data_IF_712618181184
#
_entry.id   IF_712618181184
#
_cell.length_a   1.000
_cell.length_b   1.000
_cell.length_c   1.000
_cell.angle_alpha   90.00
_cell.angle_beta   90.00
_cell.angle_gamma   90.00
#
_symmetry.space_group_name_H-M   'P 1'
#
loop_
_entity.id
_entity.type
_entity.pdbx_description
1 polymer ?
#
# COMPACT_ATOMS: atom_id res chain seq x y z
N UNK A 1 17.74 8.95 -21.85
CA UNK A 1 16.67 9.29 -22.53
C UNK A 1 15.03 9.29 -22.32
N UNK A 2 14.94 7.47 -22.71
CA UNK A 2 13.56 6.74 -22.48
C UNK A 2 13.01 7.10 -21.13
N UNK A 3 13.36 6.85 -19.84
CA UNK A 3 12.55 7.34 -18.98
C UNK A 3 11.74 8.68 -18.47
N UNK A 4 12.43 9.89 -19.25
CA UNK A 4 12.36 10.98 -19.15
C UNK A 4 10.89 11.62 -19.92
N UNK A 5 11.06 10.97 -21.44
CA UNK A 5 10.08 11.12 -22.50
C UNK A 5 8.84 9.86 -21.73
N UNK A 6 9.10 8.77 -21.11
CA UNK A 6 7.97 8.56 -20.44
C UNK A 6 7.34 9.26 -19.12
N UNK A 7 8.35 9.91 -18.20
CA UNK A 7 7.59 10.80 -17.67
C UNK A 7 6.91 12.27 -17.65
N UNK A 8 7.57 12.74 -19.07
CA UNK A 8 6.84 14.00 -19.93
C UNK A 8 5.45 13.45 -20.21
N UNK A 9 5.05 12.11 -21.02
CA UNK A 9 3.80 11.78 -21.38
C UNK A 9 2.79 11.78 -20.25
N UNK A 10 3.85 10.66 -19.16
CA UNK A 10 2.53 10.41 -18.34
C UNK A 10 2.13 11.95 -17.43
N UNK A 11 3.13 12.73 -17.40
CA UNK A 11 2.63 14.24 -16.69
C UNK A 11 1.87 15.12 -17.50
N UNK A 12 1.92 14.90 -18.61
CA UNK A 12 1.32 15.79 -19.91
C UNK A 12 -0.33 15.34 -19.95
N UNK A 13 -0.64 13.74 -19.61
CA UNK A 13 -1.80 12.63 -19.53
C UNK A 13 -2.30 13.44 -18.44
N UNK A 14 -1.89 13.69 -17.13
CA UNK A 14 -2.40 14.34 -15.66
C UNK A 14 -2.85 15.84 -16.39
N UNK A 15 -2.32 16.94 -16.94
CA UNK A 15 -2.51 18.20 -17.30
C UNK A 15 -3.76 18.02 -18.15
N UNK A 16 -4.06 16.81 -19.24
CA UNK A 16 -5.07 16.90 -20.10
C UNK A 16 -6.09 16.80 -19.45
N UNK A 17 -6.32 16.28 -18.24
CA UNK A 17 -7.70 15.69 -17.48
C UNK A 17 -7.71 16.48 -16.58
N UNK A 18 -7.03 17.88 -16.63
CA UNK A 18 -7.42 18.87 -15.61
C UNK A 18 -6.64 18.63 -14.11
N UNK A 19 -5.74 17.79 -14.09
CA UNK A 19 -4.85 17.45 -12.74
C UNK A 19 -3.83 18.12 -12.56
N UNK A 20 -3.67 18.55 -11.60
CA UNK A 20 -2.07 19.20 -11.36
C UNK A 20 -1.45 18.34 -10.29
N UNK A 21 -0.19 17.98 -10.68
CA UNK A 21 0.82 17.11 -9.66
C UNK A 21 1.55 18.87 -8.75
N UNK A 22 1.90 18.26 -7.64
CA UNK A 22 2.21 18.60 -6.83
C UNK A 22 3.47 18.11 -6.10
N UNK A 23 3.92 17.01 -6.21
CA UNK A 23 5.09 16.58 -6.17
C UNK A 23 5.41 15.58 -7.00
N UNK A 24 6.36 15.25 -7.70
CA UNK A 24 7.47 14.04 -8.06
C UNK A 24 8.81 13.54 -7.35
N UNK A 25 8.61 12.08 -7.09
CA UNK A 25 9.93 11.66 -6.25
C UNK A 25 10.09 10.96 -7.24
N UNK A 26 11.84 10.87 -7.39
CA UNK A 26 12.44 9.18 -7.95
C UNK A 26 13.19 8.54 -6.94
N UNK A 27 12.23 7.15 -6.20
CA UNK A 27 13.17 6.19 -5.70
C UNK A 27 14.37 5.51 -6.13
N UNK A 28 14.90 5.85 -7.46
CA UNK A 28 16.17 5.20 -8.11
C UNK A 28 15.24 3.81 -9.00
N UNK A 29 16.30 2.95 -9.30
CA UNK A 29 16.22 1.70 -10.39
C UNK A 29 16.16 0.83 -9.53
N UNK A 30 15.51 -0.29 -9.03
CA UNK A 30 15.70 -1.11 -8.01
C UNK A 30 15.39 -2.62 -8.81
N UNK A 31 15.76 -4.13 -8.27
CA UNK A 31 15.43 -5.02 -8.41
C UNK A 31 13.69 -5.23 -8.53
N UNK A 32 12.79 -5.45 -9.00
CA UNK A 32 11.63 -6.03 -8.53
C UNK A 32 11.58 -7.05 -7.60
N UNK A 33 10.47 -7.49 -6.71
CA UNK A 33 10.47 -8.62 -5.61
C UNK A 33 9.95 -10.10 -6.60
N UNK A 34 9.28 -9.70 -7.60
CA UNK A 34 9.01 -11.09 -8.57
C UNK A 34 8.87 -10.65 -9.75
N UNK A 35 9.41 -11.30 -10.79
CA UNK A 35 9.42 -11.46 -11.84
C UNK A 35 7.85 -10.75 -12.30
N UNK A 36 8.09 -10.03 -13.37
CA UNK A 36 6.76 -9.26 -14.43
C UNK A 36 6.44 -9.17 -14.88
N UNK A 37 6.05 -10.30 -15.92
CA UNK A 37 5.58 -9.44 -17.54
C UNK A 37 4.63 -8.85 -17.78
N UNK A 38 5.36 -7.84 -18.38
CA UNK A 38 4.50 -6.63 -18.78
C UNK A 38 4.50 -6.37 -20.19
N UNK A 39 3.99 -6.02 -21.32
CA UNK A 39 4.22 -6.09 -22.54
C UNK A 39 4.41 -6.95 -23.53
N UNK A 40 4.19 -8.20 -22.81
CA UNK A 40 4.94 -9.54 -23.75
C UNK A 40 6.77 -9.32 -23.40
N UNK A 41 7.32 -9.13 -21.97
CA UNK A 41 8.63 -8.37 -21.64
C UNK A 41 9.04 -9.32 -20.41
N UNK A 42 9.40 -9.85 -20.14
CA UNK A 42 9.86 -10.42 -18.64
C UNK A 42 10.80 -8.91 -17.97
N UNK A 43 9.99 -8.06 -16.81
CA UNK A 43 11.29 -7.63 -16.13
C UNK A 43 11.22 -8.27 -15.16
N UNK A 44 12.85 -8.16 -14.57
CA UNK A 44 13.61 -7.84 -13.22
C UNK A 44 13.85 -6.77 -12.54
N UNK A 45 14.06 -5.38 -13.42
CA UNK A 45 14.85 -4.21 -12.84
C UNK A 45 13.71 -3.05 -13.20
N UNK A 46 13.56 -2.15 -12.41
CA UNK A 46 12.43 -1.39 -12.85
C UNK A 46 12.71 -0.23 -11.96
N UNK A 47 12.31 1.17 -12.48
CA UNK A 47 12.33 2.38 -12.03
C UNK A 47 11.40 2.60 -11.05
N UNK A 48 11.47 3.47 -10.18
CA UNK A 48 10.67 3.64 -9.13
C UNK A 48 9.95 5.16 -9.15
N UNK A 49 8.68 5.75 -9.75
CA UNK A 49 8.37 6.84 -9.37
C UNK A 49 6.88 6.98 -8.46
N UNK A 50 6.98 7.75 -7.87
CA UNK A 50 6.00 8.39 -6.78
C UNK A 50 5.84 9.96 -7.67
N UNK A 51 4.05 9.96 -7.89
CA UNK A 51 3.74 11.32 -8.11
C UNK A 51 2.91 11.39 -7.52
N UNK A 52 2.48 12.77 -6.90
CA UNK A 52 1.63 13.24 -6.14
C UNK A 52 1.10 13.97 -6.88
N UNK A 53 -0.33 13.60 -7.07
CA UNK A 53 -1.52 14.96 -8.05
C UNK A 53 -2.33 14.75 -7.86
N UNK A 54 -3.53 15.70 -8.02
CA UNK A 54 -4.54 16.22 -7.28
C UNK A 54 -5.79 15.78 -9.20
N UNK A 55 -6.58 14.99 -8.98
CA UNK A 55 -7.47 14.79 -10.34
C UNK A 55 -8.36 14.54 -9.50
N UNK A 56 -9.79 15.31 -10.44
CA UNK A 56 -11.41 14.93 -10.66
C UNK A 56 -11.51 12.81 -10.41
N UNK A 57 -11.91 12.89 -9.38
CA UNK A 57 -12.38 11.32 -9.59
C UNK A 57 -13.00 10.29 -11.32
N UNK A 58 -13.39 11.59 -11.78
CA UNK A 58 -14.44 10.89 -13.39
C UNK A 58 -13.38 10.16 -14.27
N UNK A 59 -11.78 11.03 -13.80
CA UNK A 59 -10.91 10.65 -15.20
C UNK A 59 -9.64 9.70 -14.46
N UNK A 60 -10.07 9.52 -12.91
CA UNK A 60 -9.01 8.32 -12.48
C UNK A 60 -8.90 6.65 -13.67
N UNK A 61 -9.96 6.30 -14.06
CA UNK A 61 -10.29 5.20 -14.81
C UNK A 61 -9.51 5.48 -16.13
N UNK A 62 -9.84 6.48 -16.73
CA UNK A 62 -9.33 6.32 -18.24
C UNK A 62 -7.81 6.97 -18.23
N UNK A 63 -7.44 7.99 -17.13
CA UNK A 63 -5.84 7.74 -17.05
C UNK A 63 -4.79 6.62 -16.33
N UNK A 64 -5.67 5.59 -15.64
CA UNK A 64 -5.37 4.10 -15.55
C UNK A 64 -5.78 3.49 -16.74
N UNK A 65 -6.29 3.43 -17.34
CA UNK A 65 -6.46 2.98 -18.68
C UNK A 65 -5.06 3.28 -19.79
N UNK A 66 -5.06 4.50 -19.73
CA UNK A 66 -3.87 5.02 -20.58
C UNK A 66 -2.49 4.67 -19.80
N UNK A 67 -2.36 4.63 -18.93
CA UNK A 67 -1.46 3.89 -17.80
C UNK A 67 -0.96 2.77 -18.22
N UNK A 68 -1.59 1.78 -18.11
CA UNK A 68 -1.85 0.56 -18.71
C UNK A 68 -1.80 0.05 -20.37
N UNK A 69 -1.81 0.77 -21.25
CA UNK A 69 -1.48 1.27 -22.97
C UNK A 69 0.03 0.92 -23.00
N UNK A 70 0.93 1.85 -22.17
CA UNK A 70 1.92 2.65 -22.22
C UNK A 70 2.92 1.52 -21.78
N UNK A 71 3.61 1.07 -23.44
CA UNK A 71 4.44 0.30 -22.88
C UNK A 71 5.87 0.44 -21.88
N UNK A 72 6.19 1.59 -21.67
CA UNK A 72 7.25 1.53 -20.96
C UNK A 72 6.83 1.84 -19.22
N UNK A 73 5.86 1.78 -19.22
CA UNK A 73 4.79 1.29 -18.16
C UNK A 73 4.81 -0.06 -17.41
N UNK A 74 5.59 -0.67 -16.43
CA UNK A 74 5.55 -2.00 -16.24
C UNK A 74 4.07 -1.87 -15.54
N UNK A 75 3.92 -1.30 -14.45
CA UNK A 75 2.96 -1.30 -13.39
C UNK A 75 2.50 0.08 -12.83
N UNK A 76 1.31 -0.08 -12.64
CA UNK A 76 0.79 1.76 -12.06
C UNK A 76 0.03 1.02 -10.80
N UNK A 77 -0.16 1.98 -10.00
CA UNK A 77 -0.94 2.01 -8.97
C UNK A 77 -1.03 3.31 -8.35
N UNK A 78 -2.72 3.79 -8.38
CA UNK A 78 -2.95 4.90 -7.94
C UNK A 78 -3.66 4.89 -6.37
N UNK A 79 -2.89 5.34 -5.30
CA UNK A 79 -3.85 5.41 -4.27
C UNK A 79 -4.54 6.88 -3.72
N UNK A 80 -5.57 6.72 -2.91
CA UNK A 80 -6.01 7.92 -1.92
C UNK A 80 -4.86 8.37 -0.56
N UNK A 81 -4.33 9.70 -1.08
CA UNK A 81 -3.64 9.89 0.09
C UNK A 81 -4.90 10.64 1.20
N UNK A 82 -4.25 9.31 2.39
CA UNK A 82 -5.46 9.94 3.56
C UNK A 82 -4.19 10.45 4.24
N UNK A 83 -4.56 11.50 4.41
CA UNK A 83 -4.03 12.71 5.57
C UNK A 83 -3.66 11.70 7.11
N UNK A 84 -2.08 11.87 7.05
CA UNK A 84 -2.19 10.75 8.22
C UNK A 84 -2.32 11.62 9.81
N UNK A 85 -3.32 10.93 10.39
CA UNK A 85 -4.01 11.52 11.41
C UNK A 85 -2.39 11.36 12.43
N UNK A 86 -2.29 13.00 13.09
CA UNK A 86 -1.42 13.08 14.05
C UNK A 86 -1.65 12.61 14.95
N UNK A 87 -1.24 11.17 15.54
CA UNK A 87 -0.98 10.62 16.79
C UNK A 87 -0.05 11.35 17.18
N UNK A 88 0.17 11.20 19.12
CA UNK A 88 0.97 11.61 19.60
C UNK A 88 2.14 10.22 19.48
N UNK A 89 3.46 10.04 19.20
CA UNK A 89 3.95 8.95 19.57
C UNK A 89 4.17 8.32 21.14
N UNK A 90 3.03 7.21 21.58
CA UNK A 90 2.98 6.75 23.13
C UNK A 90 3.88 5.78 22.71
N UNK A 91 5.13 5.38 21.96
CA UNK A 91 5.65 4.01 22.33
C UNK A 91 6.54 4.15 23.49
N UNK A 92 6.72 5.10 24.41
CA UNK A 92 7.55 5.21 25.48
C UNK A 92 6.66 5.03 26.30
N UNK A 93 5.03 5.25 26.62
CA UNK A 93 4.33 4.51 27.56
C UNK A 93 4.35 3.12 27.99
N UNK A 94 4.01 2.74 26.38
CA UNK A 94 3.71 1.14 25.85
C UNK A 94 4.79 0.07 26.41
N UNK A 95 6.17 0.95 25.65
CA UNK A 95 7.03 -0.20 26.39
C UNK A 95 6.97 -0.54 28.06
N UNK A 96 6.66 -0.10 28.75
CA UNK A 96 6.56 0.22 30.31
C UNK A 96 6.41 -1.02 30.85
N UNK A 97 6.80 -1.30 31.66
CA UNK A 97 5.76 -2.60 32.12
C UNK A 97 4.44 -2.99 32.92
N UNK A 98 4.02 -3.52 32.58
CA UNK A 98 2.30 -3.00 33.04
C UNK A 98 2.18 -3.07 34.66
N UNK A 99 2.68 -2.81 35.50
CA UNK A 99 2.52 -1.75 36.40
C UNK A 99 2.37 -0.41 36.46
N UNK A 100 2.97 0.06 35.53
CA UNK A 100 3.54 1.91 35.82
C UNK A 100 2.81 1.72 34.08
N UNK A 101 1.82 1.49 33.25
CA UNK A 101 1.20 1.74 32.17
C UNK A 101 0.01 2.03 32.40
N UNK A 102 -0.31 3.52 32.10
CA UNK A 102 -1.79 4.15 32.49
C UNK A 102 -2.87 3.49 31.96
N UNK A 103 -2.77 3.09 30.53
CA UNK A 103 -4.24 2.25 30.60
C UNK A 103 -4.37 0.91 31.18
N UNK A 104 -3.08 0.30 31.55
CA UNK A 104 -3.77 -1.28 32.27
C UNK A 104 -4.01 -0.32 33.80
N UNK A 105 -3.33 0.75 34.55
CA UNK A 105 -3.99 1.40 35.96
C UNK A 105 -5.64 1.36 35.78
N UNK A 106 -5.94 2.13 34.50
CA UNK A 106 -7.22 2.60 34.00
C UNK A 106 -8.03 1.55 34.14
N UNK A 107 -7.92 0.16 33.37
CA UNK A 107 -8.60 -0.74 33.04
C UNK A 107 -8.39 -1.77 34.47
N UNK A 108 -7.91 -1.49 35.56
CA UNK A 108 -7.75 -2.52 36.21
C UNK A 108 -9.00 -1.56 37.58
N UNK A 109 -9.08 0.31 37.66
CA UNK A 109 -9.80 0.56 38.18
C UNK A 109 -10.87 0.48 38.10
N UNK A 110 -11.20 0.27 36.76
CA UNK A 110 -13.16 0.29 36.20
C UNK A 110 -13.34 -1.12 36.46
N UNK A 111 -12.83 -2.14 36.85
CA UNK A 111 -12.86 -3.43 37.06
C UNK A 111 -12.41 -4.34 38.09
N UNK A 112 -12.86 -4.34 39.46
CA UNK A 112 -12.34 -4.99 40.83
C UNK A 112 -13.26 -6.35 40.79
N UNK A 113 -13.70 -6.78 40.20
CA UNK A 113 -14.48 -8.01 40.26
C UNK A 113 -14.08 -8.95 39.81
N UNK A 114 -13.30 -9.06 38.45
CA UNK A 114 -12.54 -10.13 37.47
C UNK A 114 -11.43 -10.67 37.62
N UNK A 115 -10.30 -10.49 38.45
CA UNK A 115 -9.26 -10.80 38.70
C UNK A 115 -9.55 -12.09 39.31
N UNK A 116 -10.27 -12.80 40.19
CA UNK A 116 -10.49 -14.08 40.81
C UNK A 116 -11.34 -15.42 39.88
N UNK A 117 -11.14 -15.34 38.35
CA UNK A 117 -11.53 -16.40 37.79
C UNK A 117 -10.31 -16.77 36.72
N UNK A 118 -9.21 -17.68 36.59
CA UNK A 118 -9.07 -17.78 35.16
C UNK A 118 -10.12 -19.55 34.87
N UNK A 119 -10.82 -19.23 34.06
CA UNK A 119 -10.64 -20.99 33.24
C UNK A 119 -10.55 -20.48 31.91
N UNK A 120 -9.32 -21.19 31.16
CA UNK A 120 -9.79 -21.91 30.33
C UNK A 120 -10.20 -22.20 28.71
N UNK A 121 -9.21 -22.28 28.00
CA UNK A 121 -9.90 -21.75 26.48
C UNK A 121 -10.85 -22.70 26.00
N UNK A 122 -11.51 -22.20 25.27
CA UNK A 122 -12.91 -22.61 24.44
C UNK A 122 -13.74 -21.34 23.50
N UNK A 123 -13.34 -21.52 21.96
CA UNK A 123 -14.69 -21.63 21.13
C UNK A 123 -15.47 -20.47 21.18
N UNK A 124 -15.19 -19.74 19.82
CA UNK A 124 -16.06 -19.18 18.96
C UNK A 124 -17.53 -18.71 19.57
N UNK A 125 -17.43 -17.22 18.64
CA UNK A 125 -18.23 -16.54 17.45
C UNK A 125 -18.16 -15.63 17.07
N UNK A 126 -18.16 -15.12 15.74
CA UNK A 126 -19.09 -14.57 15.29
C UNK A 126 -19.48 -12.86 15.41
N UNK A 127 -18.28 -12.18 14.51
CA UNK A 127 -18.79 -10.65 13.68
C UNK A 127 -18.83 -9.51 14.14
N UNK A 128 -17.68 -8.43 13.82
CA UNK A 128 -17.62 -8.19 12.25
C UNK A 128 -16.89 -7.25 11.93
N UNK A 129 -15.99 -7.25 11.39
CA UNK A 129 -15.12 -5.87 10.35
C UNK A 129 -14.37 -6.86 9.11
N UNK A 130 -15.20 -6.90 7.97
CA UNK A 130 -14.87 -7.18 7.19
C UNK A 130 -13.07 -6.45 6.64
N UNK A 131 -12.11 -7.49 6.71
CA UNK A 131 -10.95 -6.92 5.63
C UNK A 131 -10.92 -7.47 4.47
N UNK A 132 -10.91 -6.94 3.03
CA UNK A 132 -10.46 -7.24 2.11
C UNK A 132 -9.24 -7.06 1.44
N UNK A 133 -8.30 -7.91 1.48
CA UNK A 133 -7.26 -8.14 1.23
C UNK A 133 -7.77 -8.21 -0.18
N UNK A 134 -6.93 -7.22 -1.36
CA UNK A 134 -7.11 -7.87 -2.95
C UNK A 134 -5.28 -7.93 -3.22
N UNK A 135 -5.39 -9.15 -3.89
CA UNK A 135 -4.12 -9.21 -4.25
C UNK A 135 -4.53 -9.62 -5.56
N UNK A 136 -3.85 -8.95 -6.65
CA UNK A 136 -3.99 -8.83 -8.45
C UNK A 136 -1.94 -9.38 -8.85
N UNK A 137 -2.46 -10.28 -9.18
CA UNK A 137 -1.39 -11.23 -10.39
C UNK A 137 -0.81 -10.46 -11.36
N UNK A 138 0.43 -10.84 -11.25
CA UNK A 138 0.92 -11.14 -12.93
C UNK A 138 2.37 -11.10 -13.03
N UNK A 139 3.31 -12.60 -13.40
CA UNK A 139 2.83 -13.33 -14.20
C UNK A 139 4.37 -13.50 -14.85
N UNK A 140 3.88 -14.68 -14.92
CA UNK A 140 5.64 -15.63 -15.78
C UNK A 140 6.54 -16.52 -15.26
N UNK A 141 5.64 -17.72 -15.39
CA UNK A 141 6.37 -18.71 -15.94
C UNK A 141 7.55 -19.35 -15.84
N UNK A 142 7.87 -20.73 -15.74
CA UNK A 142 9.24 -21.71 -15.47
C UNK A 142 9.99 -21.77 -14.01
N UNK A 143 10.27 -22.49 -14.05
CA UNK A 143 11.17 -24.52 -15.05
C UNK A 143 11.14 -25.43 -14.15
N UNK A 144 11.29 -26.45 -14.81
CA UNK A 144 11.86 -27.36 -14.39
C UNK A 144 11.77 -28.99 -14.17
N UNK A 145 12.07 -29.99 -15.14
CA UNK A 145 11.52 -31.21 -15.25
C UNK A 145 12.08 -31.85 -14.30
N UNK A 146 11.37 -33.30 -14.17
CA UNK A 146 11.43 -34.45 -13.34
C UNK A 146 11.00 -35.51 -13.12
N UNK A 147 11.52 -36.79 -14.51
CA UNK A 147 10.81 -37.30 -15.07
C UNK A 147 11.09 -38.14 -16.20
#
# INVERSE_FOLDING_TARGET
PEVVSTLKRTSEAIFETGGFIRKLENLGTREIPYKTSAHGQVHKKASYFLLKFDCPPKHLYDLSEGYGRDVDIVRHRVYKVKEPEQFECTIEEETKPPAYRQVIITVLSFHPWFVKRSPFYSGTSCGKHCLAQLFAKESGGLACNLG
#
